data_IF_929476934870
#
_entry.id   IF_929476934870
#
_cell.length_a   1.000
_cell.length_b   1.000
_cell.length_c   1.000
_cell.angle_alpha   90.00
_cell.angle_beta   90.00
_cell.angle_gamma   90.00
#
_symmetry.space_group_name_H-M   'P 1'
#
loop_
_entity.id
_entity.type
_entity.pdbx_description
1 polymer ?
#
# COMPACT_ATOMS: atom_id res chain seq x y z
N UNK A 1 -10.39 -6.03 12.88
CA UNK A 1 -8.90 -6.55 13.32
C UNK A 1 -7.76 -5.62 12.53
N UNK A 2 -6.92 -5.26 13.18
CA UNK A 2 -6.16 -4.92 12.53
C UNK A 2 -5.15 -5.92 11.97
N UNK A 3 -4.72 -5.65 10.16
CA UNK A 3 -3.35 -5.68 9.16
C UNK A 3 -2.47 -6.32 9.94
N UNK A 4 -2.06 -7.62 9.60
CA UNK A 4 -0.72 -7.79 9.97
C UNK A 4 0.39 -7.30 9.37
N UNK A 5 0.64 -6.60 8.72
CA UNK A 5 1.47 -5.35 8.00
C UNK A 5 1.56 -4.42 9.53
N UNK A 6 0.54 -3.64 9.47
CA UNK A 6 0.49 -2.93 11.04
C UNK A 6 0.91 -3.02 11.86
N UNK A 7 0.79 -4.90 12.52
CA UNK A 7 1.11 -4.95 13.56
C UNK A 7 2.88 -5.57 13.75
N UNK A 8 3.70 -5.78 12.55
CA UNK A 8 5.23 -6.20 12.30
C UNK A 8 5.43 -4.52 12.68
N UNK A 9 5.04 -3.33 11.78
CA UNK A 9 5.74 -2.44 11.97
C UNK A 9 5.44 -1.81 13.06
N UNK A 10 4.38 -1.95 14.19
CA UNK A 10 4.69 -1.51 15.82
C UNK A 10 5.63 -2.34 16.09
N UNK A 11 5.83 -3.53 15.94
CA UNK A 11 6.72 -4.48 16.64
C UNK A 11 7.79 -3.85 16.09
N UNK A 12 8.43 -3.71 14.95
CA UNK A 12 9.69 -2.86 14.79
C UNK A 12 10.05 -1.50 15.51
N UNK A 13 9.35 -1.01 15.36
CA UNK A 13 8.87 0.39 16.47
C UNK A 13 9.23 0.26 17.80
N UNK A 14 8.68 -1.34 18.43
CA UNK A 14 9.11 -1.31 19.81
C UNK A 14 10.07 -1.62 19.89
N UNK A 15 10.87 -2.43 19.02
CA UNK A 15 12.71 -2.74 18.78
C UNK A 15 13.29 -1.62 18.71
N UNK A 16 13.17 -0.62 17.92
CA UNK A 16 13.85 0.91 17.79
C UNK A 16 13.40 1.84 19.18
N UNK A 17 12.17 1.80 19.87
CA UNK A 17 12.41 2.71 21.19
C UNK A 17 13.05 1.93 21.69
N UNK A 18 13.08 0.80 21.90
CA UNK A 18 14.09 -0.30 23.40
C UNK A 18 15.16 -0.12 22.82
N UNK A 19 15.93 -0.26 22.19
CA UNK A 19 17.65 0.77 21.51
C UNK A 19 17.70 2.00 22.31
N UNK A 20 17.10 2.59 21.85
CA UNK A 20 16.94 4.20 21.98
C UNK A 20 16.34 4.73 23.43
N UNK A 21 15.56 4.47 24.14
CA UNK A 21 15.07 4.73 25.61
C UNK A 21 15.82 5.31 26.69
N UNK A 22 17.01 4.39 26.34
CA UNK A 22 17.80 5.05 27.75
C UNK A 22 18.65 6.21 27.11
N UNK A 23 19.24 5.91 25.83
CA UNK A 23 20.07 7.61 25.56
C UNK A 23 19.20 8.77 25.17
N UNK A 24 17.69 8.48 25.11
CA UNK A 24 16.42 9.33 24.97
C UNK A 24 15.99 10.08 26.49
N UNK A 25 16.48 8.87 27.04
CA UNK A 25 15.81 9.49 29.02
C UNK A 25 16.68 10.11 29.14
N UNK A 26 18.23 10.21 29.42
CA UNK A 26 19.39 10.80 29.64
C UNK A 26 19.55 12.35 29.05
N UNK A 27 19.09 12.10 27.83
CA UNK A 27 18.93 13.25 26.78
C UNK A 27 17.93 14.43 26.94
N UNK A 28 16.86 13.76 27.41
CA UNK A 28 15.72 14.48 27.64
C UNK A 28 15.42 14.74 29.48
N UNK A 29 16.46 13.91 30.51
CA UNK A 29 17.03 14.87 31.51
C UNK A 29 17.85 15.87 31.78
N UNK A 30 18.86 15.94 30.48
CA UNK A 30 19.60 16.87 30.42
C UNK A 30 18.99 18.06 30.18
N UNK A 31 17.81 17.88 29.32
CA UNK A 31 17.23 19.14 28.47
C UNK A 31 16.25 19.68 29.93
N UNK A 32 15.28 18.50 30.93
CA UNK A 32 14.76 19.40 32.32
C UNK A 32 15.55 19.80 32.87
N UNK A 33 16.57 19.10 33.66
CA UNK A 33 17.58 19.51 34.23
C UNK A 33 17.81 21.28 34.51
N UNK A 34 17.21 22.22 35.60
CA UNK A 34 17.69 23.66 35.44
C UNK A 34 18.88 24.09 35.64
N UNK A 35 20.16 22.80 36.31
CA UNK A 35 21.29 23.37 36.21
C UNK A 35 21.72 23.26 35.11
N UNK A 36 21.68 22.15 34.33
CA UNK A 36 22.18 22.23 32.53
C UNK A 36 22.26 23.68 32.10
N UNK A 37 23.59 23.60 31.83
CA UNK A 37 24.22 25.00 30.82
C UNK A 37 23.25 24.97 29.49
N UNK A 38 23.42 26.33 29.46
CA UNK A 38 22.68 26.44 27.47
C UNK A 38 23.39 25.15 26.74
N UNK A 39 24.43 25.29 26.58
CA UNK A 39 25.48 24.51 25.54
C UNK A 39 25.09 23.25 25.84
N UNK A 40 24.95 22.68 26.69
CA UNK A 40 24.47 21.09 27.50
C UNK A 40 23.29 20.89 26.82
N UNK A 41 22.28 22.21 27.03
CA UNK A 41 20.98 21.70 26.40
C UNK A 41 20.72 21.56 24.75
N UNK A 42 21.36 22.49 24.32
CA UNK A 42 21.44 22.49 22.76
C UNK A 42 22.42 21.07 21.96
N UNK A 43 23.25 20.78 22.87
CA UNK A 43 24.31 19.87 22.13
C UNK A 43 23.04 18.63 22.78
N UNK A 44 22.69 18.03 23.66
CA UNK A 44 21.29 17.01 24.24
C UNK A 44 20.42 17.26 22.65
N UNK A 45 19.51 18.52 22.44
CA UNK A 45 18.54 18.36 21.59
C UNK A 45 19.18 18.41 20.31
N UNK A 46 20.66 18.50 19.73
CA UNK A 46 21.07 18.17 18.57
C UNK A 46 21.11 16.84 18.18
N UNK A 47 22.02 15.66 19.16
CA UNK A 47 21.99 14.50 19.56
C UNK A 47 20.44 13.67 19.53
N UNK A 48 19.36 14.76 19.86
CA UNK A 48 17.67 14.05 19.89
C UNK A 48 17.40 14.14 18.33
N UNK A 49 17.88 15.19 18.10
CA UNK A 49 17.57 15.31 16.50
C UNK A 49 18.08 14.56 15.19
N UNK A 50 19.09 14.16 15.86
CA UNK A 50 19.89 12.93 14.59
C UNK A 50 19.17 11.45 14.98
N UNK A 51 18.25 10.89 16.32
CA UNK A 51 18.22 10.25 15.81
C UNK A 51 16.72 9.70 14.89
N UNK A 52 16.24 8.64 15.28
CA UNK A 52 15.27 8.09 14.13
C UNK A 52 13.69 8.26 14.56
N UNK A 53 13.23 8.78 13.65
CA UNK A 53 11.72 9.49 14.40
C UNK A 53 10.51 8.39 15.39
N UNK A 54 11.11 7.26 14.51
CA UNK A 54 10.26 6.28 15.36
C UNK A 54 10.74 5.65 16.53
N UNK A 55 12.32 6.50 17.33
CA UNK A 55 12.66 5.89 18.50
C UNK A 55 11.78 6.32 19.30
N UNK A 56 10.77 7.64 19.23
CA UNK A 56 10.04 7.90 20.61
C UNK A 56 8.61 7.30 21.01
N UNK A 57 9.16 6.91 21.89
CA UNK A 57 7.83 6.53 23.01
C UNK A 57 6.53 6.65 22.20
N UNK A 58 6.01 7.43 22.17
CA UNK A 58 4.81 8.03 22.07
C UNK A 58 4.61 7.47 20.19
N UNK A 59 5.60 7.12 19.33
CA UNK A 59 5.15 6.74 18.06
C UNK A 59 4.52 5.31 18.27
N UNK A 60 4.62 4.47 19.28
CA UNK A 60 4.81 3.02 19.88
C UNK A 60 2.76 3.39 20.04
N UNK A 61 1.73 2.35 19.05
CA UNK A 61 0.40 2.43 19.06
C UNK A 61 -0.21 1.19 19.93
N UNK A 62 -1.02 1.41 21.45
CA UNK A 62 -1.44 0.29 21.88
C UNK A 62 -2.41 -0.36 21.27
N UNK A 63 -2.08 -1.88 20.57
CA UNK A 63 -2.89 -2.47 20.08
C UNK A 63 -2.87 -3.61 21.15
N UNK A 64 -4.47 -3.72 21.15
CA UNK A 64 -4.65 -5.18 21.82
C UNK A 64 -4.27 -6.27 21.10
N UNK A 65 -3.28 -7.10 21.61
CA UNK A 65 -2.71 -8.55 21.09
C UNK A 65 -4.18 -9.45 20.14
N UNK A 66 -3.83 -9.77 19.29
CA UNK A 66 -5.10 -10.85 18.80
C UNK A 66 -4.78 -11.60 20.01
N UNK A 67 -6.45 -12.25 20.25
CA UNK A 67 -6.47 -13.25 21.50
C UNK A 67 -5.58 -13.96 21.40
N UNK A 68 -4.93 -14.24 21.85
CA UNK A 68 -4.36 -15.63 22.56
C UNK A 68 -4.96 -16.82 21.75
N UNK A 69 -5.00 -17.96 21.41
CA UNK A 69 -6.01 -18.67 20.78
C UNK A 69 -5.58 -19.73 22.40
N UNK A 70 -7.53 -19.89 22.57
CA UNK A 70 -7.52 -20.53 24.09
C UNK A 70 -6.58 -21.27 24.37
N UNK A 71 -6.28 -21.11 25.35
CA UNK A 71 -5.03 -22.53 25.71
C UNK A 71 -5.92 -23.89 26.11
N UNK A 72 -6.28 -24.82 25.03
CA UNK A 72 -6.83 -25.92 25.38
C UNK A 72 -6.20 -26.64 26.85
N UNK A 73 -7.02 -26.70 27.49
CA UNK A 73 -6.31 -27.17 29.04
C UNK A 73 -6.60 -28.94 28.55
N UNK A 74 -4.97 -29.16 28.48
CA UNK A 74 -5.16 -30.80 28.00
C UNK A 74 -5.20 -31.46 29.82
N UNK A 75 -5.88 -32.27 29.99
CA UNK A 75 -6.23 -32.91 30.92
C UNK A 75 -4.96 -33.43 31.31
N UNK A 76 -4.25 -33.35 32.47
CA UNK A 76 -3.65 -34.54 32.86
C UNK A 76 -3.64 -35.78 32.10
N UNK A 77 -3.11 -36.49 31.84
CA UNK A 77 -2.80 -37.99 31.67
C UNK A 77 -1.24 -38.12 31.21
N UNK A 78 -0.03 -38.24 32.25
CA UNK A 78 1.23 -38.45 32.07
C UNK A 78 1.41 -39.68 32.48
N UNK A 79 1.39 -40.67 31.76
CA UNK A 79 2.39 -41.59 31.59
C UNK A 79 4.07 -41.07 30.97
N UNK A 80 5.75 -41.44 31.27
CA UNK A 80 6.19 -40.70 30.06
C UNK A 80 7.01 -41.77 29.18
N UNK A 81 7.25 -41.37 28.11
CA UNK A 81 8.20 -41.93 27.56
C UNK A 81 9.49 -41.34 27.85
N UNK A 82 10.30 -42.11 28.44
CA UNK A 82 12.12 -41.83 27.68
C UNK A 82 12.15 -41.65 26.29
N UNK A 83 13.24 -40.35 26.14
CA UNK A 83 13.66 -40.09 24.81
C UNK A 83 14.85 -39.67 24.63
N UNK A 84 15.53 -39.17 24.15
CA UNK A 84 16.98 -38.64 24.36
C UNK A 84 17.29 -37.23 24.07
N UNK A 85 18.36 -37.09 24.92
CA UNK A 85 18.41 -35.58 24.56
C UNK A 85 18.91 -35.06 23.43
N UNK A 86 18.58 -34.60 22.64
CA UNK A 86 19.27 -34.07 21.21
C UNK A 86 19.43 -32.66 21.57
N UNK A 87 21.18 -32.57 21.52
CA UNK A 87 22.37 -31.47 21.40
C UNK A 87 21.37 -30.09 21.45
N UNK A 88 22.02 -29.02 22.15
CA UNK A 88 21.53 -27.58 22.22
C UNK A 88 22.68 -27.25 20.83
N UNK A 89 21.97 -27.03 19.67
CA UNK A 89 23.05 -25.90 18.55
C UNK A 89 23.00 -24.45 18.98
N UNK A 90 24.02 -24.03 19.41
CA UNK A 90 24.43 -22.44 20.06
C UNK A 90 24.67 -21.63 18.09
N UNK A 91 24.04 -20.44 17.95
CA UNK A 91 24.90 -19.73 17.47
C UNK A 91 25.05 -19.78 15.60
N UNK A 92 24.67 -18.87 15.21
CA UNK A 92 25.11 -18.52 13.90
C UNK A 92 24.10 -16.76 13.60
N UNK A 93 24.90 -15.85 13.69
CA UNK A 93 24.47 -14.51 13.33
C UNK A 93 24.06 -14.05 11.68
N UNK A 94 23.16 -13.25 11.54
CA UNK A 94 23.50 -12.07 10.41
C UNK A 94 23.95 -12.86 9.23
N UNK A 95 22.26 -12.77 8.32
CA UNK A 95 22.39 -11.79 6.85
C UNK A 95 20.85 -12.14 6.44
N UNK A 96 20.18 -11.29 6.97
CA UNK A 96 18.65 -11.30 6.65
C UNK A 96 18.92 -10.43 4.66
N UNK A 97 18.68 -11.31 3.87
CA UNK A 97 18.95 -10.55 2.54
C UNK A 97 17.33 -9.99 2.56
N UNK A 98 16.90 -8.91 2.38
CA UNK A 98 16.14 -7.70 2.16
C UNK A 98 15.10 -8.58 1.27
N UNK A 99 14.67 -9.62 0.90
CA UNK A 99 13.55 -9.96 -0.12
C UNK A 99 13.14 -8.68 -0.11
N UNK A 100 12.68 -8.37 -1.45
CA UNK A 100 11.84 -7.66 -2.10
C UNK A 100 10.47 -8.14 -2.55
N UNK A 101 9.69 -7.94 -1.51
CA UNK A 101 8.31 -8.34 -1.72
C UNK A 101 8.14 -8.49 -2.36
N UNK A 102 7.52 -9.62 -3.10
CA UNK A 102 6.08 -10.17 -4.63
C UNK A 102 5.12 -8.90 -4.51
N UNK A 103 5.42 -7.96 -5.36
CA UNK A 103 4.02 -7.24 -6.15
C UNK A 103 2.66 -8.77 -6.11
N UNK A 104 1.46 -7.68 -4.67
CA UNK A 104 0.28 -8.62 -4.63
C UNK A 104 -0.39 -8.88 -6.21
N UNK A 105 0.07 -10.58 -6.51
CA UNK A 105 -0.01 -11.28 -7.88
C UNK A 105 -1.78 -10.71 -7.79
N UNK A 106 -2.58 -10.75 -9.20
CA UNK A 106 -3.36 -10.81 -9.13
C UNK A 106 -4.19 -12.17 -8.63
N UNK A 107 -5.87 -11.98 -8.48
CA UNK A 107 -5.93 -13.09 -7.60
C UNK A 107 -5.80 -14.19 -9.03
N UNK A 108 -5.69 -15.82 -8.71
CA UNK A 108 -5.69 -16.55 -9.85
C UNK A 108 -6.63 -16.48 -10.85
N UNK A 109 -7.94 -16.08 -9.81
CA UNK A 109 -9.40 -15.57 -11.13
C UNK A 109 -9.03 -14.65 -12.08
N UNK A 110 -8.48 -13.82 -11.71
CA UNK A 110 -8.06 -12.30 -12.34
C UNK A 110 -7.43 -12.93 -13.58
N UNK A 111 -6.42 -14.03 -13.79
CA UNK A 111 -5.96 -14.57 -14.71
C UNK A 111 -6.53 -14.97 -15.60
N UNK A 112 -7.63 -15.51 -15.82
CA UNK A 112 -8.65 -16.45 -16.05
C UNK A 112 -9.64 -15.53 -17.28
N UNK A 113 -9.77 -14.24 -16.79
CA UNK A 113 -10.59 -13.56 -17.95
C UNK A 113 -9.32 -13.04 -19.06
N UNK A 114 -9.57 -13.89 -20.18
CA UNK A 114 -9.44 -13.42 -21.57
C UNK A 114 -9.56 -11.94 -21.55
N UNK A 115 -8.31 -11.44 -21.94
CA UNK A 115 -8.57 -10.08 -22.71
C UNK A 115 -9.54 -9.91 -23.71
N UNK A 116 -10.55 -9.23 -23.56
CA UNK A 116 -11.16 -8.36 -24.84
C UNK A 116 -10.21 -7.89 -26.10
N UNK A 117 -11.20 -8.16 -27.03
CA UNK A 117 -10.39 -7.57 -27.89
C UNK A 117 -9.88 -6.09 -28.73
N UNK A 118 -8.80 -5.33 -29.29
CA UNK A 118 -9.09 -3.98 -28.98
C UNK A 118 -9.80 -3.74 -30.35
N UNK A 119 -11.21 -2.97 -29.57
CA UNK A 119 -11.97 -2.27 -30.84
C UNK A 119 -10.85 -1.54 -31.96
N UNK A 120 -9.76 -0.42 -31.55
CA UNK A 120 -9.17 0.55 -31.76
C UNK A 120 -8.28 -0.36 -33.25
N UNK A 121 -7.87 -1.62 -32.48
CA UNK A 121 -6.99 -2.02 -34.06
C UNK A 121 -7.97 -2.98 -34.33
N UNK A 122 -8.90 -3.67 -33.99
CA UNK A 122 -9.84 -4.28 -35.53
C UNK A 122 -10.79 -3.33 -36.04
N UNK A 123 -10.87 -2.15 -35.90
CA UNK A 123 -10.90 -0.91 -37.15
C UNK A 123 -9.74 -0.05 -37.84
N UNK A 124 -9.09 -0.63 -37.81
CA UNK A 124 -7.34 -0.29 -38.37
C UNK A 124 -7.17 0.92 -37.65
N UNK A 125 -7.74 1.51 -37.04
CA UNK A 125 -7.64 2.75 -36.65
C UNK A 125 -5.70 2.97 -36.29
N UNK A 126 -5.13 4.46 -36.85
CA UNK A 126 -3.78 4.40 -36.72
C UNK A 126 -3.65 6.02 -35.68
N UNK A 127 -4.52 6.99 -36.00
CA UNK A 127 -5.17 8.08 -35.35
C UNK A 127 -6.14 8.52 -35.36
N UNK A 128 -6.70 9.56 -34.16
CA UNK A 128 -8.02 9.21 -33.30
C UNK A 128 -8.42 10.78 -33.93
N UNK A 129 -8.81 11.35 -34.46
CA UNK A 129 -9.35 13.12 -34.55
C UNK A 129 -10.48 13.07 -33.41
N UNK A 130 -10.54 14.56 -33.31
CA UNK A 130 -12.10 14.87 -32.87
C UNK A 130 -13.00 15.05 -33.79
N UNK A 131 -12.59 14.65 -35.29
CA UNK A 131 -13.34 15.33 -36.48
C UNK A 131 -14.19 14.23 -37.21
N UNK A 132 -13.81 12.84 -36.58
CA UNK A 132 -14.38 11.56 -36.91
C UNK A 132 -15.88 11.20 -35.60
N UNK A 133 -16.87 11.82 -35.97
CA UNK A 133 -17.68 11.55 -34.87
C UNK A 133 -18.46 10.33 -35.31
N UNK A 134 -18.41 9.74 -36.56
CA UNK A 134 -18.60 8.08 -36.08
C UNK A 134 -17.83 7.27 -35.59
N UNK A 135 -16.55 7.12 -35.97
CA UNK A 135 -15.89 6.55 -35.12
C UNK A 135 -15.75 6.93 -33.53
N UNK A 136 -15.84 7.81 -33.01
CA UNK A 136 -16.08 8.47 -31.72
C UNK A 136 -17.23 8.19 -30.87
N UNK A 137 -18.63 7.87 -32.28
CA UNK A 137 -19.83 7.41 -31.44
C UNK A 137 -19.61 5.99 -30.56
N UNK A 138 -19.10 5.25 -31.43
CA UNK A 138 -18.74 3.63 -31.18
C UNK A 138 -18.42 3.77 -29.63
N UNK A 139 -17.50 4.40 -29.42
CA UNK A 139 -16.95 4.37 -27.86
C UNK A 139 -17.62 5.18 -27.02
N UNK A 140 -18.91 5.66 -27.88
CA UNK A 140 -19.94 6.36 -26.45
C UNK A 140 -21.04 5.15 -26.01
N UNK A 141 -21.55 5.54 -25.28
CA UNK A 141 -22.94 5.07 -24.73
C UNK A 141 -24.23 5.60 -25.32
N UNK A 142 -25.36 4.62 -25.82
CA UNK A 142 -26.02 5.76 -26.28
C UNK A 142 -26.61 7.53 -25.64
N UNK A 143 -26.21 7.36 -24.04
CA UNK A 143 -26.60 8.61 -23.41
C UNK A 143 -25.36 9.43 -23.80
N UNK A 144 -24.11 9.75 -24.38
CA UNK A 144 -23.14 10.30 -24.58
C UNK A 144 -22.39 10.21 -23.69
N UNK A 145 -22.09 9.15 -22.48
CA UNK A 145 -20.92 8.88 -22.03
C UNK A 145 -19.75 7.86 -22.12
N UNK A 146 -18.87 8.28 -22.05
CA UNK A 146 -17.22 7.40 -22.57
C UNK A 146 -17.73 6.17 -21.76
N UNK A 147 -18.01 4.88 -22.66
CA UNK A 147 -17.40 3.78 -22.32
C UNK A 147 -15.86 3.11 -21.96
N UNK A 148 -16.30 2.38 -20.88
CA UNK A 148 -15.20 2.03 -20.11
C UNK A 148 -13.91 0.90 -21.22
N UNK A 149 -12.71 1.11 -21.04
CA UNK A 149 -11.40 0.39 -21.04
C UNK A 149 -12.11 -1.40 -20.81
N UNK A 150 -12.37 -1.83 -20.22
CA UNK A 150 -12.81 -3.00 -19.85
C UNK A 150 -14.14 -3.68 -20.82
N UNK A 151 -14.99 -2.48 -21.18
CA UNK A 151 -15.86 -2.86 -22.49
C UNK A 151 -15.10 -2.85 -24.19
N UNK A 152 -14.52 -2.06 -24.13
CA UNK A 152 -13.63 -1.78 -25.19
C UNK A 152 -12.45 -2.91 -25.58
N UNK A 153 -11.74 -2.84 -24.20
CA UNK A 153 -10.18 -3.90 -24.70
C UNK A 153 -9.16 -2.39 -24.83
N UNK A 154 -9.83 -1.15 -25.30
CA UNK A 154 -8.32 -0.18 -25.07
C UNK A 154 -7.49 -0.12 -24.44
N UNK A 155 -6.15 0.23 -24.59
CA UNK A 155 -4.85 0.38 -23.88
C UNK A 155 -5.43 1.57 -23.17
N UNK A 156 -3.92 1.69 -22.20
CA UNK A 156 -4.30 3.33 -21.40
C UNK A 156 -4.14 4.36 -22.02
N UNK A 157 -3.30 4.60 -23.34
CA UNK A 157 -3.12 5.46 -23.98
C UNK A 157 -3.89 5.94 -24.89
N UNK A 158 -4.32 4.86 -25.95
CA UNK A 158 -6.19 4.76 -26.40
C UNK A 158 -6.92 5.33 -25.74
N UNK A 159 -7.10 4.71 -24.88
CA UNK A 159 -8.43 5.12 -24.14
C UNK A 159 -8.03 6.95 -23.66
N UNK A 160 -6.98 7.54 -23.19
CA UNK A 160 -6.65 8.94 -22.91
C UNK A 160 -6.66 9.27 -24.33
N UNK A 161 -6.74 9.25 -25.47
CA UNK A 161 -6.50 9.98 -26.84
C UNK A 161 -8.06 10.14 -27.43
N UNK A 162 -8.58 8.66 -27.28
CA UNK A 162 -10.32 8.85 -27.43
C UNK A 162 -10.72 9.95 -26.39
N UNK A 163 -10.68 9.86 -24.85
CA UNK A 163 -11.47 10.63 -24.21
C UNK A 163 -11.24 12.25 -24.76
N UNK A 164 -10.19 12.77 -24.85
CA UNK A 164 -9.71 13.65 -25.28
C UNK A 164 -10.56 14.64 -26.59
N UNK A 165 -10.28 13.42 -27.33
CA UNK A 165 -10.79 13.90 -29.16
C UNK A 165 -12.16 13.94 -28.62
N UNK A 166 -12.97 13.06 -27.59
CA UNK A 166 -14.31 13.50 -27.56
C UNK A 166 -14.53 14.18 -26.68
N UNK A 167 -13.74 15.19 -26.19
CA UNK A 167 -13.99 16.27 -25.24
C UNK A 167 -14.03 17.54 -25.89
N UNK A 168 -12.81 17.74 -26.92
CA UNK A 168 -12.50 18.27 -28.44
C UNK A 168 -14.37 18.35 -29.18
N UNK A 169 -14.53 17.31 -29.42
CA UNK A 169 -15.55 16.98 -30.48
C UNK A 169 -16.90 17.56 -29.73
N UNK A 170 -17.20 17.58 -28.13
CA UNK A 170 -18.06 18.06 -27.10
C UNK A 170 -18.33 19.56 -27.16
N UNK A 171 -16.86 20.38 -27.02
CA UNK A 171 -16.91 21.32 -27.39
C UNK A 171 -16.75 22.25 -28.42
N UNK A 172 -16.53 21.64 -29.29
CA UNK A 172 -17.29 21.69 -30.97
C UNK A 172 -18.52 21.66 -31.16
N UNK A 173 -19.56 21.18 -30.38
CA UNK A 173 -20.80 20.83 -30.69
C UNK A 173 -20.95 19.57 -31.96
N UNK A 174 -19.94 18.84 -31.94
CA UNK A 174 -20.25 17.79 -32.64
C UNK A 174 -20.50 16.87 -32.27
N UNK A 175 -20.73 16.26 -31.07
CA UNK A 175 -21.34 15.11 -29.90
C UNK A 175 -22.28 15.90 -29.04
N UNK A 176 -22.83 15.26 -28.34
CA UNK A 176 -24.13 15.59 -27.30
C UNK A 176 -23.35 15.42 -26.05
N UNK A 177 -23.33 16.47 -25.04
CA UNK A 177 -22.82 16.04 -23.38
C UNK A 177 -23.57 14.81 -22.58
N UNK A 178 -23.32 14.44 -22.31
CA UNK A 178 -24.00 12.79 -21.20
C UNK A 178 -24.66 13.78 -20.53
N UNK A 179 -26.40 13.10 -20.65
CA UNK A 179 -27.59 14.09 -19.59
C UNK A 179 -28.17 15.01 -20.55
N UNK A 180 -27.58 15.33 -21.88
CA UNK A 180 -28.30 16.98 -22.72
C UNK A 180 -29.39 16.23 -23.70
N UNK A 181 -29.62 14.92 -23.49
CA UNK A 181 -30.76 14.82 -24.21
C UNK A 181 -32.15 15.06 -23.88
N UNK A 182 -32.90 16.10 -24.09
CA UNK A 182 -33.93 16.44 -24.16
C UNK A 182 -34.93 15.30 -25.07
N UNK A 183 -36.00 14.84 -24.40
CA UNK A 183 -36.33 13.64 -25.15
C UNK A 183 -37.39 14.06 -26.07
N UNK A 184 -37.11 12.94 -27.35
CA UNK A 184 -38.03 13.16 -28.44
C UNK A 184 -39.00 11.94 -27.95
#
# INVERSE_FOLDING_TARGET
MAKKSKVVKNDQRRAIVARYAERRAELKEMIRSPSSTGEQREAAQRELARQPRDASQPRLRRRAPARAPAQVRVVAGAGPPIGPQRAVARRAEGQLVTAKKPRRGRRAADLLVKPKKNLFVSMGLSTVDYKDTAVLRVFLSERGKIRSRRVTGLTVQQQRQIATAVKNAREMALLPYPGATVGH
#
